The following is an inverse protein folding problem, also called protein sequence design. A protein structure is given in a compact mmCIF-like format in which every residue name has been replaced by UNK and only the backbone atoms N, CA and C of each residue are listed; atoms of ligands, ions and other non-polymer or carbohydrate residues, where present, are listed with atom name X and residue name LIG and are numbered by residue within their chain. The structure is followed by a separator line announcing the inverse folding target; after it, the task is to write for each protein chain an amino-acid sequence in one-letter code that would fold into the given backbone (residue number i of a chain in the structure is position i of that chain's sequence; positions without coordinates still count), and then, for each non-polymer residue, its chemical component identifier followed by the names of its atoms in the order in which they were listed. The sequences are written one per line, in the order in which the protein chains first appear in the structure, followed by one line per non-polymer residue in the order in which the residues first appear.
data_IF_134719131829
#
_entry.id   IF_134719131829
#
_cell.length_a   1.000
_cell.length_b   1.000
_cell.length_c   1.000
_cell.angle_alpha   90.00
_cell.angle_beta   90.00
_cell.angle_gamma   90.00
#
_symmetry.space_group_name_H-M   'P 1'
#
loop_
_entity.id
_entity.type
_entity.pdbx_description
1 polymer ?
#
# COMPACT_ATOMS: atom_id res chain seq x y z
N UNK A 1 -32.87 33.54 19.49
CA UNK A 1 -31.64 34.78 19.60
C UNK A 1 -30.09 34.32 20.16
N UNK A 2 -28.98 33.88 19.96
CA UNK A 2 -28.37 34.03 18.92
C UNK A 2 -27.46 32.90 18.32
N UNK A 3 -27.08 33.19 16.87
CA UNK A 3 -26.02 32.27 15.92
C UNK A 3 -24.77 32.57 16.73
N UNK A 4 -23.69 32.48 16.74
CA UNK A 4 -22.54 32.31 16.80
C UNK A 4 -21.56 32.31 15.60
N UNK A 5 -21.37 33.03 14.58
CA UNK A 5 -20.76 32.95 13.76
C UNK A 5 -19.43 32.62 14.07
N UNK A 6 -19.16 31.19 13.54
CA UNK A 6 -17.80 30.36 13.57
C UNK A 6 -17.05 31.62 12.98
N UNK A 7 -15.78 32.48 14.05
CA UNK A 7 -14.87 33.22 12.93
C UNK A 7 -14.07 31.93 12.64
N UNK A 8 -13.86 31.84 11.17
CA UNK A 8 -12.23 30.62 11.05
C UNK A 8 -11.60 31.49 11.62
N UNK A 9 -10.69 31.12 12.75
CA UNK A 9 -9.60 31.07 13.39
C UNK A 9 -8.63 30.34 12.17
N UNK A 10 -7.88 31.00 11.44
CA UNK A 10 -6.65 30.93 10.48
C UNK A 10 -5.45 30.17 11.43
N UNK A 11 -5.87 28.52 11.29
CA UNK A 11 -4.90 28.16 12.56
C UNK A 11 -3.36 28.06 11.82
N UNK A 12 -2.84 28.44 12.46
CA UNK A 12 -0.69 29.00 12.12
C UNK A 12 -0.18 27.60 11.34
N UNK A 13 -1.11 26.61 11.28
CA UNK A 13 -0.49 25.56 10.40
C UNK A 13 -1.40 24.99 9.01
N UNK A 14 -1.61 25.40 8.32
CA UNK A 14 -2.44 25.26 7.41
C UNK A 14 -1.39 24.88 6.19
N UNK A 15 -1.65 23.32 6.05
CA UNK A 15 -0.57 22.51 4.81
C UNK A 15 -1.11 23.21 3.62
N UNK A 16 0.42 22.99 2.66
CA UNK A 16 0.24 23.08 1.35
C UNK A 16 -0.91 23.00 0.64
N UNK A 17 -1.68 21.87 0.11
CA UNK A 17 -2.38 21.54 0.14
C UNK A 17 -3.97 22.03 0.34
N UNK A 18 -4.02 22.82 1.75
CA UNK A 18 -4.94 23.16 2.32
C UNK A 18 -5.03 24.72 1.46
N UNK A 19 -3.82 25.41 1.76
CA UNK A 19 -3.61 26.91 1.10
C UNK A 19 -4.30 26.97 -0.25
N UNK A 20 -3.79 25.67 -1.12
CA UNK A 20 -3.72 25.86 -2.31
C UNK A 20 -5.56 25.86 -2.93
N UNK A 21 -6.43 24.80 -1.85
CA UNK A 21 -7.62 24.52 -1.88
C UNK A 21 -8.09 25.17 -1.88
N UNK A 22 -8.26 26.19 -0.62
CA UNK A 22 -8.75 27.73 -0.31
C UNK A 22 -8.54 28.88 -1.72
N UNK A 23 -7.33 29.13 -1.96
CA UNK A 23 -7.01 29.95 -2.91
C UNK A 23 -7.39 29.74 -4.16
N UNK A 24 -7.46 28.16 -4.96
CA UNK A 24 -8.27 27.82 -5.80
C UNK A 24 -9.49 27.81 -6.07
N UNK A 25 -10.27 27.87 -4.98
CA UNK A 25 -11.72 27.74 -4.95
C UNK A 25 -11.70 29.21 -4.92
N UNK A 26 -11.21 30.11 -4.21
CA UNK A 26 -11.37 32.10 -4.51
C UNK A 26 -11.31 32.31 -6.14
N UNK A 27 -10.46 31.63 -6.54
CA UNK A 27 -9.73 31.60 -8.23
C UNK A 27 -10.70 31.39 -9.05
N UNK A 28 -11.14 30.33 -8.39
CA UNK A 28 -12.37 29.82 -10.09
C UNK A 28 -13.57 29.82 -9.41
N UNK A 29 -14.23 30.44 -8.12
CA UNK A 29 -15.32 31.30 -7.96
C UNK A 29 -15.45 32.51 -8.27
N UNK A 30 -14.35 33.21 -8.64
CA UNK A 30 -13.85 34.91 -9.30
C UNK A 30 -14.34 34.57 -10.62
N UNK A 31 -13.54 33.51 -11.42
CA UNK A 31 -13.92 33.58 -12.41
C UNK A 31 -15.43 32.93 -12.92
N UNK A 32 -15.89 32.27 -12.11
CA UNK A 32 -17.25 31.79 -12.41
C UNK A 32 -18.15 33.35 -12.54
N UNK A 33 -17.74 34.39 -11.45
CA UNK A 33 -18.58 35.12 -10.98
C UNK A 33 -18.16 36.32 -12.02
N UNK A 34 -17.18 36.38 -12.71
CA UNK A 34 -17.13 37.33 -13.90
C UNK A 34 -17.21 36.63 -14.72
N UNK A 35 -17.56 35.14 -15.87
CA UNK A 35 -18.18 34.62 -16.75
C UNK A 35 -19.84 35.09 -16.44
N UNK A 36 -20.50 34.37 -15.03
CA UNK A 36 -21.90 34.99 -15.06
C UNK A 36 -22.00 36.20 -15.43
N UNK A 37 -21.85 37.08 -14.76
CA UNK A 37 -21.55 38.62 -14.57
C UNK A 37 -21.90 39.16 -16.26
N UNK A 38 -20.58 38.65 -16.78
CA UNK A 38 -20.58 38.80 -18.33
C UNK A 38 -21.88 38.34 -19.42
N UNK A 39 -22.35 37.34 -18.72
CA UNK A 39 -23.56 36.60 -19.50
C UNK A 39 -24.51 37.10 -19.29
N UNK A 40 -24.84 37.77 -17.96
CA UNK A 40 -26.16 38.55 -17.70
C UNK A 40 -26.01 40.23 -18.18
N UNK A 41 -24.65 40.47 -18.55
CA UNK A 41 -24.27 42.10 -18.72
C UNK A 41 -24.78 41.77 -20.28
N UNK A 42 -24.23 41.20 -21.08
CA UNK A 42 -24.65 40.91 -22.50
C UNK A 42 -25.61 40.24 -22.99
N UNK A 43 -26.44 39.53 -21.74
CA UNK A 43 -27.53 39.19 -21.99
C UNK A 43 -26.93 37.70 -23.40
N UNK A 44 -26.24 37.03 -22.79
CA UNK A 44 -25.76 36.27 -23.22
C UNK A 44 -26.74 34.75 -22.48
N UNK A 45 -26.89 35.02 -21.59
CA UNK A 45 -27.59 33.85 -20.60
C UNK A 45 -29.35 34.05 -20.70
N UNK A 46 -29.96 33.02 -20.68
CA UNK A 46 -31.59 33.72 -20.93
C UNK A 46 -32.13 34.50 -19.66
N UNK A 47 -32.95 35.02 -20.14
CA UNK A 47 -33.68 35.82 -19.07
C UNK A 47 -34.96 35.08 -18.42
N UNK A 48 -34.71 35.88 -17.09
CA UNK A 48 -36.14 35.51 -15.96
C UNK A 48 -37.42 36.23 -16.11
N UNK A 49 -38.68 36.11 -15.97
CA UNK A 49 -39.48 37.42 -15.95
C UNK A 49 -39.69 37.83 -14.53
N UNK A 50 -39.44 39.32 -14.38
CA UNK A 50 -39.29 39.52 -13.17
C UNK A 50 -40.77 39.34 -12.40
N UNK A 51 -40.09 39.06 -10.82
CA UNK A 51 -41.55 38.66 -10.10
C UNK A 51 -42.46 39.38 -9.41
N UNK A 52 -42.22 40.80 -10.29
CA UNK A 52 -43.55 42.16 -10.06
C UNK A 52 -44.10 42.32 -11.28
N UNK A 53 -44.35 42.45 -12.24
CA UNK A 53 -44.74 43.05 -13.52
C UNK A 53 -46.26 42.39 -13.94
N UNK A 54 -46.74 43.20 -13.69
CA UNK A 54 -48.28 43.44 -13.47
C UNK A 54 -49.17 42.68 -14.95
N UNK A 55 -48.21 42.47 -15.71
CA UNK A 55 -48.96 42.34 -17.20
C UNK A 55 -48.70 40.93 -17.46
N UNK A 56 -50.13 40.14 -16.79
CA UNK A 56 -50.45 39.20 -17.29
C UNK A 56 -50.10 37.88 -18.57
N UNK A 57 -49.49 37.35 -18.47
CA UNK A 57 -48.48 36.10 -18.83
C UNK A 57 -48.48 35.06 -17.37
N UNK A 58 -49.04 33.98 -17.35
CA UNK A 58 -49.02 33.19 -16.53
C UNK A 58 -47.35 32.33 -17.05
N UNK A 59 -46.73 32.66 -16.58
CA UNK A 59 -45.54 32.22 -17.03
C UNK A 59 -45.41 30.75 -16.20
N UNK A 60 -45.52 29.28 -16.81
CA UNK A 60 -45.09 28.18 -16.22
C UNK A 60 -43.68 28.35 -15.30
N UNK A 61 -43.82 27.25 -14.41
CA UNK A 61 -42.39 27.25 -13.47
C UNK A 61 -41.10 27.76 -14.04
N UNK A 62 -40.14 28.72 -14.67
CA UNK A 62 -39.25 28.88 -15.12
C UNK A 62 -37.91 28.13 -15.13
N UNK A 63 -37.95 26.95 -16.30
CA UNK A 63 -37.02 26.47 -16.01
C UNK A 63 -35.90 26.44 -16.86
N UNK A 64 -34.50 27.05 -16.38
CA UNK A 64 -33.82 27.27 -17.20
C UNK A 64 -32.86 26.43 -18.21
N UNK A 65 -33.65 25.00 -18.37
CA UNK A 65 -33.01 24.28 -19.08
C UNK A 65 -33.77 24.19 -20.30
N UNK A 66 -34.63 24.69 -20.44
CA UNK A 66 -36.25 24.21 -21.08
C UNK A 66 -36.54 25.62 -22.13
N UNK A 67 -36.08 27.11 -21.88
CA UNK A 67 -36.55 28.23 -22.41
C UNK A 67 -35.35 28.64 -22.92
N UNK A 68 -34.70 28.67 -24.29
CA UNK A 68 -33.88 28.81 -25.64
C UNK A 68 -34.13 29.97 -25.91
N UNK A 69 -35.50 31.02 -25.34
CA UNK A 69 -36.16 32.34 -26.28
C UNK A 69 -35.09 33.54 -25.55
N UNK A 70 -33.77 33.60 -26.71
CA UNK A 70 -33.15 34.74 -26.47
C UNK A 70 -34.34 36.23 -26.38
N UNK A 71 -34.44 36.60 -25.82
CA UNK A 71 -34.85 38.02 -25.53
C UNK A 71 -34.94 39.28 -26.18
N UNK A 72 -35.18 39.59 -27.61
CA UNK A 72 -34.40 40.98 -27.95
C UNK A 72 -34.87 42.13 -26.64
N UNK A 73 -33.50 43.02 -27.19
CA UNK A 73 -33.24 44.64 -26.46
C UNK A 73 -34.77 44.95 -26.33
N UNK A 74 -35.60 45.19 -27.27
CA UNK A 74 -36.69 45.41 -27.28
C UNK A 74 -37.79 44.90 -26.01
N UNK A 75 -38.06 43.53 -26.07
CA UNK A 75 -38.65 42.88 -25.47
C UNK A 75 -37.93 42.99 -24.10
N UNK A 76 -36.87 42.56 -23.58
CA UNK A 76 -36.54 43.13 -22.51
C UNK A 76 -36.49 44.08 -22.06
N UNK A 77 -36.74 45.36 -22.43
CA UNK A 77 -37.11 46.89 -21.77
C UNK A 77 -38.28 46.90 -21.38
N UNK A 78 -38.98 46.05 -22.64
CA UNK A 78 -40.35 46.28 -22.63
C UNK A 78 -41.41 44.98 -21.49
N UNK A 79 -40.83 44.04 -21.60
CA UNK A 79 -41.62 43.31 -20.81
C UNK A 79 -41.35 42.40 -19.28
N UNK A 80 -40.57 43.70 -18.65
CA UNK A 80 -39.91 42.98 -17.01
C UNK A 80 -39.87 42.09 -16.94
N UNK A 81 -38.34 41.86 -17.69
CA UNK A 81 -37.61 40.53 -17.17
C UNK A 81 -36.22 41.33 -16.89
N UNK A 82 -35.30 40.13 -15.86
CA UNK A 82 -34.52 40.52 -14.96
C UNK A 82 -33.30 39.37 -15.54
N UNK A 83 -32.29 39.49 -15.32
CA UNK A 83 -31.33 38.72 -15.36
C UNK A 83 -31.30 37.24 -14.37
N UNK A 84 -30.74 36.36 -14.49
CA UNK A 84 -30.45 34.92 -13.32
C UNK A 84 -30.41 35.59 -12.01
N UNK A 85 -29.08 35.89 -12.08
CA UNK A 85 -28.75 36.73 -11.13
C UNK A 85 -27.73 34.99 -10.17
N UNK A 86 -27.43 35.40 -8.89
CA UNK A 86 -26.42 33.96 -8.25
C UNK A 86 -25.13 34.48 -9.37
N UNK A 87 -24.54 35.15 -9.54
CA UNK A 87 -22.86 34.89 -10.08
C UNK A 87 -22.50 34.02 -9.23
N UNK A 88 -22.52 33.68 -8.08
CA UNK A 88 -21.21 32.96 -7.26
C UNK A 88 -21.58 31.31 -7.66
N UNK A 89 -22.54 30.84 -8.57
CA UNK A 89 -23.07 29.48 -8.93
C UNK A 89 -22.80 29.20 -10.26
N UNK A 90 -21.87 28.11 -10.69
CA UNK A 90 -21.86 27.62 -12.46
C UNK A 90 -23.09 27.19 -12.50
N UNK A 91 -23.12 27.81 -13.65
CA UNK A 91 -24.94 27.53 -14.48
C UNK A 91 -25.09 26.40 -15.39
N UNK A 92 -26.02 25.99 -15.10
CA UNK A 92 -26.46 24.58 -16.39
C UNK A 92 -27.38 24.35 -17.16
N UNK A 93 -27.09 25.55 -18.36
CA UNK A 93 -27.76 25.46 -19.32
C UNK A 93 -26.74 25.73 -20.55
N UNK A 94 -27.37 25.20 -22.04
CA UNK A 94 -26.43 25.04 -23.37
C UNK A 94 -26.83 26.47 -23.74
N UNK A 95 -25.24 26.93 -23.77
CA UNK A 95 -24.95 28.15 -24.30
C UNK A 95 -24.39 27.81 -25.85
N UNK A 96 -25.44 28.88 -26.78
CA UNK A 96 -24.70 28.73 -28.27
C UNK A 96 -23.12 28.94 -28.68
N UNK A 97 -22.66 27.56 -29.40
CA UNK A 97 -21.19 27.78 -29.51
C UNK A 97 -20.33 29.49 -29.87
N UNK A 98 -21.29 29.95 -31.03
CA UNK A 98 -20.33 31.39 -31.47
C UNK A 98 -20.32 32.35 -30.09
N UNK A 99 -21.07 32.37 -29.02
CA UNK A 99 -21.67 33.10 -28.14
C UNK A 99 -19.78 32.70 -26.44
N UNK A 100 -20.19 31.02 -26.92
CA UNK A 100 -19.09 30.85 -25.64
C UNK A 100 -17.72 31.14 -26.39
N UNK A 101 -17.32 31.89 -28.05
CA UNK A 101 -16.44 32.14 -28.45
C UNK A 101 -15.78 33.37 -27.82
N UNK A 102 -17.03 34.63 -28.15
CA UNK A 102 -16.48 35.91 -27.32
C UNK A 102 -16.19 36.03 -25.82
N UNK A 103 -17.31 35.56 -24.71
CA UNK A 103 -16.69 35.21 -23.36
C UNK A 103 -15.73 34.46 -22.92
N UNK A 104 -15.53 33.61 -24.12
CA UNK A 104 -14.09 32.81 -23.93
C UNK A 104 -13.07 34.38 -23.89
N UNK A 105 -13.06 34.89 -25.38
CA UNK A 105 -12.06 35.47 -25.84
C UNK A 105 -11.70 36.46 -24.81
N UNK A 106 -13.14 36.92 -23.83
CA UNK A 106 -12.78 38.21 -22.52
C UNK A 106 -11.91 37.87 -21.78
N UNK A 107 -12.71 36.48 -21.23
CA UNK A 107 -12.13 35.48 -20.46
C UNK A 107 -10.80 35.20 -20.62
N UNK A 108 -9.96 35.23 -21.67
CA UNK A 108 -8.69 34.87 -21.89
C UNK A 108 -7.74 36.23 -21.88
N UNK A 109 -8.31 37.71 -22.08
CA UNK A 109 -7.77 38.68 -22.08
C UNK A 109 -7.98 38.64 -20.56
N UNK A 110 -8.93 38.75 -20.03
CA UNK A 110 -9.42 39.09 -18.21
C UNK A 110 -8.15 38.05 -17.73
N UNK A 111 -8.00 36.78 -17.53
CA UNK A 111 -7.28 35.41 -17.05
C UNK A 111 -6.19 35.46 -17.97
N UNK A 112 -5.93 35.59 -18.57
CA UNK A 112 -4.63 34.78 -19.76
C UNK A 112 -3.81 34.91 -18.60
N UNK A 113 -3.02 35.22 -17.86
CA UNK A 113 -2.20 34.89 -16.61
C UNK A 113 -2.50 34.20 -16.14
N UNK A 114 -3.37 33.52 -15.42
CA UNK A 114 -4.43 32.41 -14.21
C UNK A 114 -3.20 31.37 -14.39
N UNK A 115 -3.15 30.82 -15.53
CA UNK A 115 -2.76 29.61 -15.52
C UNK A 115 -1.56 29.87 -15.45
N UNK A 116 -0.39 30.56 -15.58
CA UNK A 116 0.88 30.98 -15.35
C UNK A 116 1.00 30.96 -13.80
N UNK A 117 0.05 32.05 -12.94
CA UNK A 117 0.10 31.93 -11.43
C UNK A 117 -0.02 30.40 -10.87
N UNK A 118 -1.29 29.83 -11.39
CA UNK A 118 -1.85 28.30 -11.08
C UNK A 118 -0.60 27.57 -10.87
N UNK A 119 -0.01 27.27 -12.18
CA UNK A 119 1.58 26.40 -12.16
C UNK A 119 2.38 27.16 -11.50
N UNK A 120 2.70 28.03 -10.97
CA UNK A 120 3.57 28.83 -9.65
C UNK A 120 2.98 28.56 -8.79
N UNK A 121 1.87 28.41 -8.28
CA UNK A 121 1.21 27.70 -6.91
C UNK A 121 1.30 26.55 -6.62
N UNK A 122 1.58 25.66 -7.65
CA UNK A 122 1.52 24.20 -7.20
C UNK A 122 2.64 24.00 -7.25
N UNK A 123 3.82 24.37 -8.47
CA UNK A 123 5.17 24.27 -7.79
C UNK A 123 5.87 24.74 -6.95
N UNK A 124 5.46 25.86 -6.23
CA UNK A 124 5.60 26.18 -4.58
C UNK A 124 5.38 25.61 -3.66
N UNK A 125 3.86 25.01 -3.72
CA UNK A 125 2.59 23.97 -2.64
C UNK A 125 3.55 22.56 -2.65
N UNK A 126 4.26 22.05 -4.08
CA UNK A 126 4.78 20.36 -3.92
C UNK A 126 6.51 20.98 -3.48
N UNK A 127 7.25 21.89 -3.71
CA UNK A 127 8.63 22.04 -3.50
C UNK A 127 9.00 21.34 -2.92
N UNK A 128 8.69 21.79 -1.43
CA UNK A 128 9.27 20.53 -0.22
C UNK A 128 8.56 19.35 -0.17
N UNK A 129 7.37 19.40 -0.58
CA UNK A 129 7.08 17.47 -0.16
C UNK A 129 6.12 17.48 -1.37
N UNK A 130 6.63 17.10 -2.25
CA UNK A 130 5.52 16.39 -3.73
C UNK A 130 4.69 15.78 -3.51
N UNK A 131 4.36 14.90 -2.15
CA UNK A 131 3.18 13.62 -2.11
C UNK A 131 2.18 14.42 -1.74
N UNK A 132 2.13 16.47 -1.61
CA UNK A 132 1.39 17.04 -1.42
C UNK A 132 0.64 17.48 -2.99
N UNK A 133 0.71 16.72 -3.61
CA UNK A 133 0.30 17.32 -4.79
C UNK A 133 -0.42 16.29 -5.38
N UNK A 134 -1.05 14.70 -4.37
CA UNK A 134 -2.20 14.36 -4.29
C UNK A 134 -3.47 14.85 -3.64
N UNK A 135 -3.11 15.46 -2.42
CA UNK A 135 -4.15 15.92 -1.68
C UNK A 135 -4.75 17.75 -2.72
N UNK A 136 -3.68 18.25 -3.60
CA UNK A 136 -3.98 18.99 -4.60
C UNK A 136 -4.85 18.76 -5.89
N UNK A 137 -4.91 17.68 -6.30
CA UNK A 137 -5.56 16.69 -7.14
C UNK A 137 -6.67 16.77 -6.86
N UNK A 138 -6.87 15.96 -5.09
CA UNK A 138 -8.53 16.30 -4.68
C UNK A 138 -9.46 17.15 -4.96
N UNK A 139 -8.49 18.31 -4.54
CA UNK A 139 -9.22 19.86 -4.04
C UNK A 139 -9.35 20.53 -5.85
N UNK A 140 -8.62 20.08 -6.63
CA UNK A 140 -8.67 20.18 -8.03
C UNK A 140 -10.10 19.26 -8.86
N UNK A 141 -10.44 18.26 -8.33
CA UNK A 141 -11.62 17.51 -8.78
C UNK A 141 -12.62 17.69 -8.25
N UNK A 142 -12.66 18.35 -6.89
CA UNK A 142 -14.13 18.90 -5.99
C UNK A 142 -14.59 20.35 -6.76
N UNK A 143 -13.62 20.96 -7.33
CA UNK A 143 -13.39 22.04 -8.33
C UNK A 143 -14.06 21.50 -9.64
N UNK A 144 -13.44 21.04 -10.41
CA UNK A 144 -13.87 20.12 -11.57
C UNK A 144 -15.57 19.54 -11.60
N UNK A 145 -15.76 18.87 -10.26
CA UNK A 145 -17.24 18.44 -10.21
C UNK A 145 -17.95 19.59 -10.05
N UNK A 146 -17.88 20.54 -9.73
CA UNK A 146 -18.92 22.03 -9.65
C UNK A 146 -18.95 22.43 -10.96
N UNK A 147 -17.74 22.60 -12.18
CA UNK A 147 -17.90 22.89 -12.96
C UNK A 147 -18.38 21.74 -14.10
N UNK A 148 -18.59 20.52 -13.87
CA UNK A 148 -18.94 19.45 -14.79
C UNK A 148 -20.43 19.80 -15.47
N UNK A 149 -20.61 19.25 -16.60
CA UNK A 149 -21.91 20.29 -16.69
C UNK A 149 -22.30 21.34 -17.01
N UNK A 150 -21.32 22.58 -16.97
CA UNK A 150 -21.81 23.42 -16.88
C UNK A 150 -21.48 24.33 -18.04
N UNK A 151 -21.35 25.59 -18.46
CA UNK A 151 -21.08 26.63 -19.28
C UNK A 151 -19.73 27.25 -19.54
N UNK A 152 -19.21 26.71 -18.18
CA UNK A 152 -17.67 27.11 -17.51
C UNK A 152 -16.73 26.63 -18.45
N UNK A 153 -16.65 26.73 -19.39
CA UNK A 153 -15.56 26.13 -20.50
C UNK A 153 -14.18 26.13 -20.13
N UNK A 154 -13.71 27.52 -19.96
CA UNK A 154 -12.18 28.25 -19.31
C UNK A 154 -11.86 27.77 -18.15
N UNK A 155 -13.04 27.47 -17.10
CA UNK A 155 -12.35 27.25 -16.20
C UNK A 155 -12.35 25.59 -15.78
N UNK A 156 -13.31 25.06 -16.67
CA UNK A 156 -12.92 23.17 -16.95
C UNK A 156 -11.59 23.01 -17.55
N UNK A 157 -11.03 24.28 -18.85
CA UNK A 157 -9.75 23.76 -19.14
C UNK A 157 -8.40 24.41 -18.21
N UNK A 158 -8.99 25.30 -17.65
CA UNK A 158 -7.77 25.48 -16.62
C UNK A 158 -7.57 24.51 -15.61
N UNK A 159 -8.73 24.01 -14.95
CA UNK A 159 -8.52 22.87 -13.99
C UNK A 159 -8.20 21.57 -14.09
N UNK A 160 -8.44 21.14 -15.57
CA UNK A 160 -8.11 19.88 -16.00
C UNK A 160 -5.76 20.02 -16.62
N UNK A 161 -5.60 21.50 -16.90
CA UNK A 161 -4.60 22.11 -16.80
C UNK A 161 -3.90 21.64 -15.92
N UNK A 162 -4.10 22.27 -14.89
CA UNK A 162 -3.20 21.79 -13.11
C UNK A 162 -3.65 20.83 -12.95
N UNK A 163 -4.57 19.99 -13.15
CA UNK A 163 -4.77 18.39 -12.68
C UNK A 163 -3.47 17.46 -13.17
N UNK A 164 -3.30 18.13 -14.47
CA UNK A 164 -2.20 17.16 -15.13
C UNK A 164 -1.07 17.43 -14.95
N UNK A 165 -0.63 18.51 -14.85
CA UNK A 165 0.65 19.16 -14.16
C UNK A 165 0.83 18.73 -13.03
N UNK A 166 -0.08 18.25 -12.01
CA UNK A 166 0.00 17.87 -10.52
C UNK A 166 0.20 16.52 -11.00
N UNK A 167 -0.35 15.28 -11.61
CA UNK A 167 -0.07 13.97 -12.26
C UNK A 167 1.13 14.02 -12.31
N UNK A 168 1.73 14.88 -13.06
CA UNK A 168 3.18 14.68 -13.26
C UNK A 168 4.39 14.79 -12.23
N UNK A 169 3.80 15.73 -11.41
CA UNK A 169 5.02 15.87 -10.49
C UNK A 169 4.66 14.79 -9.35
N UNK A 170 3.34 14.21 -9.22
CA UNK A 170 3.49 12.92 -8.49
C UNK A 170 3.68 11.85 -8.83
N UNK A 171 3.59 11.71 -10.29
CA UNK A 171 4.37 9.79 -11.02
C UNK A 171 5.82 9.94 -10.58
N UNK A 172 6.49 11.56 -10.89
CA UNK A 172 7.90 11.91 -10.64
C UNK A 172 8.43 11.72 -9.57
N UNK A 173 7.36 11.79 -8.14
CA UNK A 173 7.49 11.58 -6.86
C UNK A 173 7.08 10.02 -6.80
N UNK A 174 6.71 9.08 -7.18
CA UNK A 174 6.85 7.67 -6.95
C UNK A 174 7.70 6.92 -7.75
N UNK A 175 8.13 7.51 -8.80
CA UNK A 175 9.46 7.03 -9.24
C UNK A 175 10.66 6.90 -8.49
N UNK A 176 11.09 8.78 -8.25
CA UNK A 176 11.96 8.76 -6.96
C UNK A 176 11.82 7.94 -6.09
N UNK A 177 10.67 7.57 -5.08
CA UNK A 177 10.72 6.70 -4.47
C UNK A 177 10.96 5.43 -4.53
N UNK A 178 10.84 4.58 -5.47
CA UNK A 178 10.88 3.34 -6.26
C UNK A 178 12.68 3.29 -6.65
N UNK A 179 13.21 4.38 -6.61
CA UNK A 179 14.60 4.29 -7.20
C UNK A 179 15.05 4.61 -5.72
N UNK A 180 14.64 5.48 -4.67
CA UNK A 180 15.29 5.49 -3.28
C UNK A 180 15.06 4.14 -2.77
N UNK A 181 14.30 3.16 -3.12
CA UNK A 181 14.31 1.85 -2.73
C UNK A 181 15.06 1.26 -3.18
N UNK A 182 15.43 1.22 -4.47
CA UNK A 182 16.46 -0.02 -4.71
C UNK A 182 17.94 0.71 -4.87
N UNK A 183 18.46 1.89 -4.47
CA UNK A 183 19.73 2.49 -4.39
C UNK A 183 20.19 1.77 -3.11
N UNK A 184 19.36 1.25 -2.18
CA UNK A 184 19.53 0.90 -0.84
C UNK A 184 19.53 -0.22 -1.37
N UNK A 185 20.53 -0.83 -1.61
CA UNK A 185 21.52 -2.58 -2.02
C UNK A 185 21.20 -2.85 -1.35
N UNK A 186 20.98 -4.21 -0.62
CA UNK A 186 20.63 -5.27 0.16
C UNK A 186 22.05 -5.69 0.43
N UNK A 187 22.60 -5.55 1.98
CA UNK A 187 23.95 -6.17 1.34
C UNK A 187 23.86 -7.53 2.63
N UNK A 188 23.69 -8.90 1.72
CA UNK A 188 23.89 -10.05 1.97
C UNK A 188 24.89 -10.43 3.14
N UNK A 189 25.85 -10.14 2.79
CA UNK A 189 27.49 -10.25 3.56
C UNK A 189 27.40 -10.14 4.84
N UNK A 190 26.77 -8.81 5.23
CA UNK A 190 26.41 -8.21 6.60
C UNK A 190 25.11 -7.75 6.92
N UNK A 191 24.66 -8.44 7.56
CA UNK A 191 22.75 -8.77 8.18
C UNK A 191 23.08 -7.58 8.13
N UNK A 192 21.90 -6.77 7.34
CA UNK A 192 21.15 -5.40 7.27
C UNK A 192 20.53 -5.01 8.14
N UNK A 193 20.48 -4.71 9.16
CA UNK A 193 18.73 -4.40 10.03
C UNK A 193 17.61 -4.53 9.01
N UNK A 194 16.61 -3.54 9.58
CA UNK A 194 15.21 -3.45 8.88
C UNK A 194 15.56 -2.29 8.30
N UNK A 195 14.74 -2.39 7.06
CA UNK A 195 15.24 -1.35 5.94
C UNK A 195 14.04 -0.05 6.52
N UNK A 196 15.09 1.22 6.34
CA UNK A 196 13.48 1.99 6.58
C UNK A 196 12.31 2.22 5.98
N UNK A 197 12.81 1.75 4.82
CA UNK A 197 11.62 1.87 3.90
C UNK A 197 10.34 0.98 4.60
N UNK A 198 10.28 -0.23 4.80
CA UNK A 198 9.76 -1.22 5.45
C UNK A 198 8.86 -0.37 6.57
N UNK A 199 9.49 0.17 7.37
CA UNK A 199 9.04 1.04 8.56
C UNK A 199 8.87 2.16 8.61
N UNK A 200 9.01 2.81 6.88
CA UNK A 200 7.89 4.09 7.01
C UNK A 200 6.94 3.75 6.22
N UNK A 201 6.80 2.49 5.40
CA UNK A 201 5.62 2.08 4.82
C UNK A 201 3.93 2.39 5.21
N UNK A 202 3.92 1.88 6.84
CA UNK A 202 2.88 1.81 7.19
C UNK A 202 2.26 3.47 7.31
N UNK A 203 3.33 4.13 7.54
CA UNK A 203 2.75 5.17 7.57
C UNK A 203 2.53 6.52 6.75
N UNK A 204 3.64 5.81 5.37
CA UNK A 204 3.10 6.02 4.42
C UNK A 204 1.61 5.98 3.59
N UNK A 205 1.01 4.90 3.96
CA UNK A 205 -0.56 4.13 3.78
C UNK A 205 -1.33 5.49 4.55
N UNK A 206 -1.30 5.68 6.10
CA UNK A 206 -1.36 6.50 7.09
C UNK A 206 -1.60 8.48 6.23
N UNK A 207 -0.31 8.48 5.70
CA UNK A 207 -0.52 9.80 4.65
C UNK A 207 -0.96 9.91 3.41
N UNK A 208 -0.95 9.39 3.19
CA UNK A 208 -1.57 8.48 1.35
C UNK A 208 -3.50 9.07 1.15
N UNK A 209 -3.45 8.40 2.21
CA UNK A 209 -5.33 8.19 2.88
C UNK A 209 -5.41 9.75 3.48
N UNK A 210 -4.68 10.85 4.40
CA UNK A 210 -5.03 11.48 4.86
C UNK A 210 -5.28 12.89 3.49
N UNK A 211 -4.02 12.96 2.23
CA UNK A 211 -4.39 13.54 1.74
C UNK A 211 -5.40 13.44 0.46
N UNK A 212 -5.42 12.25 -0.03
CA UNK A 212 -6.38 11.75 -1.07
C UNK A 212 -7.86 11.52 -0.34
N UNK A 213 -8.20 12.56 0.83
CA UNK A 213 -9.38 12.90 1.22
C UNK A 213 -10.84 11.89 0.77
N UNK A 214 -12.03 11.72 1.49
CA UNK A 214 -13.18 11.05 1.43
C UNK A 214 -13.98 10.94 0.04
N UNK A 215 -13.88 11.97 -0.69
CA UNK A 215 -14.78 12.99 -1.51
C UNK A 215 -14.41 12.74 -2.97
N UNK A 216 -12.92 12.25 -3.33
CA UNK A 216 -12.46 12.73 -4.55
C UNK A 216 -11.95 11.45 -4.91
N UNK A 217 -12.78 10.68 -5.82
CA UNK A 217 -12.59 9.11 -6.31
C UNK A 217 -11.26 9.09 -7.40
N UNK A 218 -11.03 9.86 -8.06
CA UNK A 218 -9.67 9.68 -8.66
C UNK A 218 -8.58 10.10 -7.94
N UNK A 219 -8.81 11.06 -7.28
CA UNK A 219 -7.51 11.07 -6.05
C UNK A 219 -7.40 9.50 -5.21
N UNK A 220 -8.27 9.00 -4.59
CA UNK A 220 -8.51 7.81 -3.88
C UNK A 220 -7.45 6.58 -5.18
N UNK A 221 -8.32 6.96 -5.86
CA UNK A 221 -7.95 5.68 -6.85
C UNK A 221 -6.23 5.67 -7.58
N UNK A 222 -5.49 6.73 -7.77
CA UNK A 222 -4.37 7.09 -8.23
C UNK A 222 -3.32 6.62 -6.55
N UNK A 223 -4.28 7.29 -5.05
CA UNK A 223 -3.64 6.93 -4.26
C UNK A 223 -3.45 5.18 -4.13
N UNK A 224 -4.34 4.67 -4.24
CA UNK A 224 -4.22 3.02 -4.03
C UNK A 224 -3.63 2.77 -4.86
N UNK A 225 -3.40 3.04 -6.44
CA UNK A 225 -2.64 2.48 -7.49
C UNK A 225 -0.71 3.06 -6.94
N UNK A 226 -0.77 3.88 -6.61
CA UNK A 226 0.61 4.12 -5.74
C UNK A 226 0.99 3.28 -4.63
N UNK A 227 -0.04 3.31 -3.56
CA UNK A 227 0.49 1.91 -2.51
C UNK A 227 0.65 1.12 -3.06
N UNK A 228 0.00 0.27 -3.79
CA UNK A 228 0.19 -0.94 -4.44
C UNK A 228 1.18 -0.65 -5.33
N UNK A 229 2.02 0.23 -6.02
CA UNK A 229 3.46 0.08 -6.71
C UNK A 229 4.62 0.29 -6.01
N UNK A 230 4.12 0.59 -4.96
CA UNK A 230 5.40 1.02 -3.70
C UNK A 230 5.86 -0.37 -3.24
N UNK A 231 4.20 -0.68 -2.63
CA UNK A 231 4.06 -2.09 -1.26
C UNK A 231 4.66 -3.21 -2.43
N UNK A 232 4.22 -3.52 -3.33
CA UNK A 232 4.83 -4.87 -4.56
C UNK A 232 6.03 -4.45 -4.97
N UNK A 233 6.92 -3.60 -4.79
CA UNK A 233 8.31 -3.20 -5.00
C UNK A 233 8.79 -3.55 -3.72
N UNK A 234 9.02 -3.46 -2.63
CA UNK A 234 8.87 -3.16 -1.26
C UNK A 234 9.10 -4.74 -0.94
N UNK A 235 8.09 -5.73 -1.57
CA UNK A 235 7.81 -6.88 -1.87
C UNK A 235 8.47 -7.43 -2.40
N UNK A 236 8.61 -7.57 -3.66
CA UNK A 236 9.84 -7.82 -4.50
C UNK A 236 11.25 -8.21 -4.39
N UNK A 237 11.47 -6.46 -3.66
CA UNK A 237 12.63 -6.76 -3.24
C UNK A 237 13.31 -7.84 -2.17
N UNK A 238 12.68 -7.65 -1.78
CA UNK A 238 12.80 -9.04 -0.86
C UNK A 238 12.69 -10.99 -1.14
N UNK A 239 11.40 -10.66 -1.85
CA UNK A 239 11.00 -11.92 -2.26
C UNK A 239 12.14 -12.35 -3.28
N UNK A 240 12.37 -11.95 -4.26
CA UNK A 240 13.42 -11.77 -5.42
C UNK A 240 14.87 -11.77 -4.85
N UNK A 241 15.55 -11.20 -3.80
CA UNK A 241 16.45 -11.52 -2.64
C UNK A 241 16.82 -12.94 -2.46
N UNK A 242 15.51 -13.43 -2.05
CA UNK A 242 15.30 -14.98 -1.50
C UNK A 242 15.16 -16.08 -2.03
N UNK A 243 14.62 -15.85 -3.61
CA UNK A 243 14.66 -16.73 -4.63
C UNK A 243 15.82 -16.44 -5.59
N UNK A 244 16.80 -15.23 -5.50
CA UNK A 244 18.09 -15.40 -6.24
C UNK A 244 18.48 -16.20 -5.70
N UNK A 245 19.10 -15.73 -4.16
CA UNK A 245 20.06 -17.06 -3.46
C UNK A 245 19.61 -18.10 -3.03
N UNK A 246 18.08 -18.73 -3.36
CA UNK A 246 17.95 -20.19 -2.99
C UNK A 246 18.33 -20.67 -4.56
N UNK A 247 18.37 -20.42 -5.30
CA UNK A 247 18.56 -20.89 -6.95
C UNK A 247 20.35 -20.72 -7.16
N UNK A 248 20.87 -19.64 -6.93
CA UNK A 248 21.88 -19.89 -6.58
C UNK A 248 22.69 -21.02 -5.77
N UNK A 249 22.08 -20.96 -4.65
CA UNK A 249 22.80 -22.52 -3.88
C UNK A 249 22.62 -23.43 -4.07
N UNK A 250 21.88 -24.16 -4.78
CA UNK A 250 21.13 -25.34 -5.80
C UNK A 250 22.62 -26.22 -5.80
N UNK A 251 23.85 -25.57 -5.72
CA UNK A 251 24.96 -26.16 -6.18
C UNK A 251 25.60 -26.67 -5.51
N UNK A 252 24.94 -26.93 -3.70
CA UNK A 252 25.53 -27.13 -3.06
C UNK A 252 27.34 -25.98 -2.21
N UNK A 253 27.17 -25.52 -2.44
CA UNK A 253 28.39 -24.27 -2.27
C UNK A 253 28.13 -23.76 -0.77
N UNK A 254 29.04 -24.04 0.06
CA UNK A 254 28.95 -23.76 1.33
C UNK A 254 28.83 -22.19 1.88
N UNK A 255 29.42 -21.33 0.93
CA UNK A 255 29.29 -20.05 0.66
C UNK A 255 27.65 -19.44 0.50
N UNK A 256 27.46 -19.98 -1.08
CA UNK A 256 25.89 -19.94 -1.22
C UNK A 256 25.17 -20.19 -0.55
N UNK A 257 24.79 -20.82 0.26
CA UNK A 257 24.20 -21.25 1.24
C UNK A 257 23.98 -20.50 2.83
N UNK A 258 25.37 -20.41 2.73
CA UNK A 258 25.38 -19.31 3.93
C UNK A 258 24.47 -18.14 3.67
N UNK A 259 24.76 -17.32 2.62
CA UNK A 259 24.17 -16.40 2.06
C UNK A 259 22.83 -16.70 1.48
N UNK A 260 21.72 -17.58 1.44
CA UNK A 260 20.77 -18.08 1.63
C UNK A 260 20.24 -18.12 2.72
N UNK A 261 21.05 -18.64 3.39
CA UNK A 261 20.64 -18.24 4.84
C UNK A 261 20.35 -16.78 5.64
N UNK A 262 21.32 -16.08 4.89
CA UNK A 262 21.23 -14.81 5.45
C UNK A 262 20.21 -13.59 4.91
N UNK A 263 19.87 -14.25 3.34
CA UNK A 263 19.22 -13.42 2.81
C UNK A 263 17.35 -13.41 3.49
N UNK A 264 17.07 -15.19 3.53
CA UNK A 264 15.95 -15.53 4.42
C UNK A 264 15.66 -15.06 5.63
N UNK A 265 17.22 -15.00 6.69
CA UNK A 265 16.97 -14.11 8.15
C UNK A 265 16.73 -12.62 7.86
N UNK A 266 17.11 -11.76 6.46
CA UNK A 266 16.74 -10.63 6.36
C UNK A 266 15.13 -10.18 5.74
N UNK A 267 14.88 -11.14 4.82
CA UNK A 267 13.84 -11.20 4.34
C UNK A 267 12.77 -11.37 5.56
N UNK A 268 13.09 -12.67 6.64
CA UNK A 268 11.81 -12.63 7.33
C UNK A 268 12.16 -11.37 8.40
N UNK A 269 12.98 -10.83 8.75
CA UNK A 269 12.80 -9.80 9.66
C UNK A 269 11.99 -8.82 9.04
N UNK A 270 12.16 -8.01 8.16
CA UNK A 270 11.81 -7.44 7.34
C UNK A 270 10.09 -7.53 7.50
N UNK A 271 9.77 -8.79 6.54
CA UNK A 271 8.62 -9.31 6.44
C UNK A 271 7.57 -9.16 7.44
N UNK A 272 8.21 -9.95 8.20
CA UNK A 272 7.47 -9.35 10.08
C UNK A 272 7.41 -8.23 10.18
N UNK A 273 8.11 -7.67 9.81
CA UNK A 273 8.02 -5.70 10.82
C UNK A 273 7.12 -5.40 10.17
N UNK A 274 7.03 -5.64 8.67
CA UNK A 274 5.82 -5.14 7.40
C UNK A 274 4.54 -5.25 8.23
N UNK A 275 4.29 -6.54 8.21
CA UNK A 275 2.96 -7.31 8.57
C UNK A 275 2.67 -6.70 10.25
N UNK A 276 3.52 -6.42 10.99
CA UNK A 276 3.35 -5.93 12.50
C UNK A 276 3.25 -4.28 12.48
N UNK A 277 3.44 -3.39 11.67
CA UNK A 277 3.11 -2.11 11.48
C UNK A 277 1.91 -2.29 10.29
N UNK A 278 1.50 -2.84 9.54
CA UNK A 278 0.00 -2.71 9.06
C UNK A 278 -0.84 -3.21 9.58
N UNK A 279 -0.73 -4.49 10.75
CA UNK A 279 -1.37 -5.37 11.53
C UNK A 279 -2.73 -3.68 12.31
N UNK A 280 -2.29 -3.04 13.04
CA UNK A 280 -3.20 -1.87 13.73
C UNK A 280 -4.30 -1.30 12.32
N UNK A 281 -3.71 -1.43 11.22
CA UNK A 281 -3.92 -0.59 9.73
C UNK A 281 -5.44 -1.72 9.31
N UNK A 282 -4.93 -3.00 10.18
CA UNK A 282 -6.16 -3.85 9.14
C UNK A 282 -7.14 -4.30 10.57
N UNK A 283 -6.67 -4.50 11.88
CA UNK A 283 -7.64 -4.82 12.84
C UNK A 283 -8.40 -4.07 13.17
N UNK A 284 -9.01 -2.72 12.80
CA UNK A 284 -9.88 -1.55 13.83
C UNK A 284 -10.82 -1.71 13.08
N UNK A 285 -12.26 -1.87 13.06
CA UNK A 285 -13.30 -1.46 12.49
C UNK A 285 -14.06 -0.27 11.84
N UNK A 286 -13.04 0.85 12.18
CA UNK A 286 -12.53 2.06 11.88
C UNK A 286 -11.98 2.89 10.43
N UNK A 287 -11.14 1.72 10.34
CA UNK A 287 -10.27 1.29 9.49
C UNK A 287 -10.79 0.96 7.99
N UNK A 288 -12.20 -0.36 7.68
CA UNK A 288 -12.63 -0.23 7.05
C UNK A 288 -13.56 0.16 6.21
N UNK A 289 -13.21 2.07 6.64
CA UNK A 289 -14.01 2.84 6.02
C UNK A 289 -13.10 3.70 4.88
N UNK A 290 -12.06 3.37 4.80
CA UNK A 290 -10.58 3.62 4.21
C UNK A 290 -10.37 3.18 3.29
N UNK A 291 -10.39 4.32 2.23
CA UNK A 291 -10.07 3.82 0.73
C UNK A 291 -9.10 2.93 1.10
N UNK A 292 -7.88 2.43 1.34
CA UNK A 292 -6.71 2.26 1.74
C UNK A 292 -6.77 1.08 2.12
N UNK A 293 -7.68 0.50 2.67
CA UNK A 293 -8.14 -0.93 3.99
C UNK A 293 -7.70 -1.90 2.87
N UNK A 294 -8.34 -1.75 1.75
CA UNK A 294 -8.21 -2.98 0.93
C UNK A 294 -6.74 -3.61 0.68
N UNK A 295 -5.96 -2.49 -0.16
CA UNK A 295 -4.68 -2.55 -0.09
C UNK A 295 -3.80 -2.83 1.37
N UNK A 296 -3.96 -1.99 2.21
CA UNK A 296 -3.33 -2.71 3.56
C UNK A 296 -3.96 -3.94 4.31
N UNK A 297 -4.79 -4.65 3.82
CA UNK A 297 -5.30 -5.60 4.06
C UNK A 297 -4.65 -6.79 2.76
N UNK A 298 -4.17 -6.87 1.97
CA UNK A 298 -3.78 -7.23 0.90
C UNK A 298 -2.22 -7.54 1.35
N UNK A 299 -1.58 -6.60 1.61
CA UNK A 299 -0.02 -6.13 1.84
C UNK A 299 0.04 -6.78 3.14
N UNK A 300 -0.80 -6.97 4.57
CA UNK A 300 -0.47 -7.82 5.41
C UNK A 300 -0.62 -9.43 5.64
N UNK A 301 -1.51 -9.61 4.35
CA UNK A 301 -1.78 -11.09 4.03
C UNK A 301 -0.99 -11.81 3.19
N UNK A 302 -0.64 -10.98 1.98
CA UNK A 302 0.76 -10.96 1.25
C UNK A 302 2.21 -11.30 2.16
N UNK A 303 2.81 -10.32 3.03
CA UNK A 303 3.73 -9.99 3.85
C UNK A 303 3.51 -10.93 4.93
N UNK A 304 2.67 -11.85 5.41
CA UNK A 304 2.23 -12.67 6.45
C UNK A 304 2.46 -14.21 5.44
N UNK A 305 2.19 -14.12 4.70
CA UNK A 305 2.38 -15.74 3.71
C UNK A 305 3.89 -15.83 2.88
N UNK A 306 4.33 -15.00 2.80
CA UNK A 306 6.03 -14.75 2.44
C UNK A 306 6.72 -15.14 4.00
N UNK A 307 6.22 -14.12 4.90
CA UNK A 307 7.00 -14.34 6.26
C UNK A 307 6.23 -15.80 6.98
N UNK A 308 5.81 -16.53 6.87
CA UNK A 308 5.83 -18.12 6.85
C UNK A 308 6.27 -18.78 6.07
N UNK A 309 6.15 -18.80 4.78
CA UNK A 309 7.30 -19.58 4.20
C UNK A 309 8.88 -19.60 4.30
N UNK A 310 9.35 -18.29 4.57
CA UNK A 310 10.45 -18.25 4.73
C UNK A 310 10.95 -18.55 6.30
N UNK A 311 9.83 -18.21 7.59
CA UNK A 311 10.02 -18.80 8.50
C UNK A 311 10.52 -20.34 8.15
N UNK A 312 9.77 -21.13 7.54
CA UNK A 312 9.47 -22.46 7.50
C UNK A 312 10.58 -22.86 7.10
N UNK A 313 11.24 -22.30 5.93
CA UNK A 313 13.00 -22.65 4.99
C UNK A 313 13.79 -22.77 6.22
N UNK A 314 13.29 -21.02 6.55
CA UNK A 314 15.03 -20.88 7.72
C UNK A 314 15.02 -21.97 8.86
N UNK A 315 13.51 -22.12 9.26
CA UNK A 315 13.52 -23.48 10.17
C UNK A 315 14.00 -24.86 9.96
N UNK A 316 13.85 -25.37 9.03
CA UNK A 316 14.69 -26.54 8.25
C UNK A 316 15.84 -26.04 7.90
N UNK A 317 16.44 -25.57 7.41
CA UNK A 317 17.79 -25.36 7.72
C UNK A 317 18.79 -25.56 8.78
N UNK A 318 17.56 -24.70 9.91
CA UNK A 318 18.24 -24.42 11.16
C UNK A 318 18.55 -26.43 11.74
N UNK A 319 17.28 -26.68 11.67
CA UNK A 319 17.11 -28.28 12.24
C UNK A 319 18.05 -28.97 11.57
N UNK A 320 18.54 -28.92 9.73
CA UNK A 320 19.14 -29.75 9.60
C UNK A 320 20.42 -29.58 9.84
N UNK A 321 21.18 -28.49 10.56
CA UNK A 321 22.76 -28.39 11.02
C UNK A 321 22.96 -29.80 12.12
N UNK A 322 22.00 -30.29 13.27
CA UNK A 322 22.26 -30.64 14.33
C UNK A 322 21.79 -32.34 13.60
N UNK A 323 20.33 -32.13 13.06
CA UNK A 323 19.48 -33.95 12.60
C UNK A 323 20.28 -34.04 11.48
N UNK A 324 20.67 -33.59 10.53
CA UNK A 324 20.68 -33.86 9.30
C UNK A 324 21.37 -35.23 8.90
N UNK A 325 22.05 -35.26 9.13
CA UNK A 325 22.53 -37.21 9.33
C UNK A 325 21.61 -38.07 9.82
N UNK A 326 20.47 -37.72 10.84
CA UNK A 326 19.61 -38.45 10.87
C UNK A 326 18.09 -38.53 10.12
N UNK A 327 17.99 -37.39 9.44
CA UNK A 327 17.31 -36.89 8.53
C UNK A 327 17.45 -37.24 7.22
N UNK A 328 18.55 -37.27 6.76
CA UNK A 328 18.96 -37.98 5.24
C UNK A 328 19.06 -39.20 5.03
N UNK A 329 19.06 -40.22 6.53
CA UNK A 329 19.25 -41.85 6.66
C UNK A 329 17.95 -42.35 6.47
N UNK A 330 17.03 -41.49 7.00
CA UNK A 330 15.43 -41.51 7.58
C UNK A 330 14.99 -41.84 6.16
N UNK A 331 15.36 -40.13 5.32
CA UNK A 331 14.33 -39.73 4.59
C UNK A 331 14.92 -40.91 2.80
N UNK A 332 16.04 -41.33 3.51
CA UNK A 332 16.17 -42.32 2.06
C UNK A 332 15.56 -43.77 2.10
N UNK A 333 15.64 -44.55 3.71
CA UNK A 333 14.56 -45.39 4.18
C UNK A 333 13.12 -44.78 3.87
N UNK A 334 12.85 -43.88 3.93
CA UNK A 334 11.22 -44.06 3.53
C UNK A 334 11.17 -43.56 2.13
N UNK A 335 11.86 -43.15 1.38
CA UNK A 335 11.67 -43.54 0.19
C UNK A 335 11.92 -44.43 -1.07
N UNK A 336 12.51 -45.46 -0.41
CA UNK A 336 12.62 -46.64 0.00
C UNK A 336 11.74 -47.67 -0.29
N UNK A 337 11.17 -47.25 0.57
CA UNK A 337 9.67 -48.36 1.15
C UNK A 337 8.46 -47.38 0.22
N UNK A 338 8.50 -45.91 -0.64
CA UNK A 338 7.79 -45.73 -0.65
C UNK A 338 7.72 -46.65 -2.83
N UNK A 339 8.73 -46.85 -3.16
CA UNK A 339 8.97 -47.86 -4.07
C UNK A 339 9.28 -49.25 -3.50
N UNK A 340 8.32 -49.60 -2.72
CA UNK A 340 8.35 -50.91 -2.13
C UNK A 340 9.79 -51.82 -2.14
N UNK A 341 10.89 -51.18 -2.09
CA UNK A 341 12.41 -51.76 -2.37
C UNK A 341 12.35 -51.98 -0.03
N UNK A 342 13.63 -52.77 -0.31
CA UNK A 342 13.87 -53.11 1.35
C UNK A 342 15.15 -51.86 1.64
N UNK A 343 15.05 -51.31 2.21
CA UNK A 343 15.98 -50.72 3.13
C UNK A 343 17.19 -50.97 3.28
N UNK A 344 17.24 -52.26 3.85
CA UNK A 344 18.17 -53.13 3.83
C UNK A 344 19.36 -53.12 2.97
N UNK A 345 18.73 -53.19 1.93
CA UNK A 345 19.53 -53.52 0.59
C UNK A 345 20.58 -52.43 0.07
N UNK A 346 20.00 -50.97 0.64
CA UNK A 346 20.34 -50.15 0.19
C UNK A 346 21.89 -50.01 1.07
N UNK A 347 23.42 -49.63 0.30
CA UNK A 347 24.68 -49.48 0.98
C UNK A 347 24.42 -48.56 1.81
N UNK A 348 24.71 -48.81 3.10
CA UNK A 348 25.07 -47.79 4.02
C UNK A 348 23.84 -47.22 4.92
N UNK A 349 22.53 -48.34 4.63
CA UNK A 349 21.17 -47.96 5.28
C UNK A 349 20.64 -49.32 6.10
N UNK A 350 21.76 -50.00 6.18
CA UNK A 350 21.64 -51.27 6.87
C UNK A 350 21.95 -51.31 8.61
N UNK A 351 21.24 -52.39 9.39
CA UNK A 351 21.53 -52.20 10.61
C UNK A 351 22.37 -51.88 11.43
N UNK A 352 23.78 -52.08 10.79
CA UNK A 352 24.85 -51.63 11.22
C UNK A 352 25.31 -50.19 11.34
N UNK A 353 24.82 -50.29 9.88
CA UNK A 353 24.97 -48.46 9.86
C UNK A 353 24.23 -47.48 10.63
N UNK A 354 23.05 -48.11 10.92
CA UNK A 354 21.56 -47.50 11.81
C UNK A 354 22.70 -47.03 12.61
N UNK A 355 22.87 -48.36 13.77
CA UNK A 355 23.41 -48.79 15.27
C UNK A 355 24.52 -47.75 15.56
N UNK A 356 25.48 -47.75 14.38
CA UNK A 356 26.61 -46.40 14.11
C UNK A 356 25.88 -44.82 14.06
N UNK A 357 25.02 -44.41 13.43
CA UNK A 357 24.08 -43.55 13.56
C UNK A 357 23.64 -43.31 15.17
N UNK A 358 22.56 -43.55 15.44
CA UNK A 358 22.32 -43.90 16.71
C UNK A 358 23.13 -43.53 17.36
N UNK A 359 24.49 -44.43 18.05
CA UNK A 359 25.23 -44.40 18.84
C UNK A 359 25.75 -42.89 18.67
N UNK A 360 25.84 -42.17 17.62
CA UNK A 360 26.57 -40.73 17.32
C UNK A 360 25.64 -39.70 17.29
N UNK A 361 24.19 -40.11 17.88
CA UNK A 361 23.64 -38.89 18.08
C UNK A 361 22.94 -39.59 20.24
N UNK A 362 23.28 -39.28 21.23
CA UNK A 362 23.54 -39.37 22.16
C UNK A 362 22.23 -38.61 22.86
N UNK A 363 21.74 -38.69 23.79
CA UNK A 363 20.59 -37.73 24.64
C UNK A 363 21.16 -36.52 24.69
N UNK A 364 22.94 -36.38 25.47
CA UNK A 364 23.81 -35.30 25.85
C UNK A 364 24.37 -34.51 24.34
N UNK A 365 24.49 -35.29 23.30
CA UNK A 365 24.70 -34.34 21.94
C UNK A 365 23.70 -33.38 21.13
N UNK A 366 22.24 -34.10 21.75
CA UNK A 366 21.08 -34.09 20.94
C UNK A 366 20.98 -32.70 21.86
N UNK A 367 20.85 -32.50 23.58
CA UNK A 367 20.88 -31.97 24.27
C UNK A 367 21.57 -30.39 23.89
N UNK A 368 23.14 -30.70 23.54
CA UNK A 368 23.68 -30.03 23.55
C UNK A 368 23.11 -29.15 22.07
N UNK A 369 22.81 -29.76 20.70
CA UNK A 369 22.97 -29.64 19.42
C UNK A 369 21.53 -28.51 19.62
N UNK A 370 20.34 -29.05 20.77
CA UNK A 370 19.26 -28.00 21.26
C UNK A 370 19.71 -26.45 21.30
N UNK A 371 20.65 -26.35 22.34
CA UNK A 371 21.49 -25.29 22.74
C UNK A 371 21.88 -24.64 22.32
N UNK A 372 22.68 -25.15 21.43
CA UNK A 372 23.32 -24.09 19.63
C UNK A 372 22.38 -24.00 18.85
N UNK A 373 21.45 -24.33 18.66
CA UNK A 373 20.45 -23.93 17.62
C UNK A 373 19.49 -22.76 18.21
N UNK A 374 19.19 -23.06 19.57
CA UNK A 374 18.52 -21.39 20.10
C UNK A 374 19.17 -20.47 20.10
N UNK A 375 20.64 -20.49 20.68
CA UNK A 375 22.13 -19.22 20.71
C UNK A 375 22.12 -18.87 18.99
N UNK A 376 22.39 -19.97 18.22
CA UNK A 376 22.30 -19.22 16.54
C UNK A 376 20.44 -18.81 15.98
N UNK A 377 19.32 -19.54 16.67
CA UNK A 377 18.08 -18.35 16.38
C UNK A 377 17.99 -17.09 17.49
N UNK A 378 18.55 -16.64 18.77
CA UNK A 378 19.11 -15.84 19.13
C UNK A 378 20.04 -14.87 18.53
N UNK A 379 20.80 -15.24 18.09
CA UNK A 379 21.87 -14.07 17.42
C UNK A 379 21.16 -13.98 15.51
N UNK A 380 20.31 -14.26 14.69
CA UNK A 380 19.70 -13.76 14.25
C UNK A 380 18.74 -13.03 14.21
N UNK A 381 17.96 -13.29 15.60
CA UNK A 381 16.55 -12.57 15.50
C UNK A 381 16.07 -12.05 16.52
N UNK A 382 17.42 -12.32 17.60
CA UNK A 382 17.41 -11.45 19.09
C UNK A 382 16.87 -10.15 19.02
N UNK A 383 16.96 -9.40 18.00
CA UNK A 383 16.27 -8.02 17.74
C UNK A 383 14.57 -7.77 17.94
N UNK A 384 14.09 -8.80 17.58
CA UNK A 384 12.98 -9.37 17.35
C UNK A 384 12.30 -10.48 18.13
N UNK A 385 12.02 -10.19 19.52
CA UNK A 385 11.73 -11.41 20.51
C UNK A 385 10.27 -11.63 20.44
N UNK A 386 9.52 -11.14 19.66
CA UNK A 386 8.19 -11.83 19.26
C UNK A 386 8.25 -12.95 18.05
N UNK A 387 9.15 -12.28 16.87
CA UNK A 387 9.23 -13.14 15.70
C UNK A 387 10.29 -14.52 16.19
N UNK A 388 11.16 -14.58 17.16
CA UNK A 388 12.29 -15.46 17.75
C UNK A 388 11.19 -16.39 18.37
N UNK A 389 10.69 -15.96 18.96
CA UNK A 389 9.32 -16.67 20.17
C UNK A 389 8.45 -18.05 19.00
N UNK A 390 7.83 -17.03 17.92
CA UNK A 390 6.99 -17.90 16.90
C UNK A 390 8.12 -19.04 15.93
N UNK A 391 9.26 -18.42 15.83
CA UNK A 391 10.50 -19.19 15.27
C UNK A 391 10.38 -20.77 15.97
N UNK A 392 11.20 -20.07 17.41
CA UNK A 392 11.19 -21.34 18.27
C UNK A 392 10.13 -22.21 18.33
N UNK A 393 9.00 -21.73 18.15
CA UNK A 393 7.13 -22.62 18.30
C UNK A 393 7.68 -23.70 17.57
N UNK A 394 7.70 -23.13 15.98
CA UNK A 394 7.96 -23.90 15.17
C UNK A 394 9.26 -24.96 14.99
N UNK A 395 10.14 -24.45 15.30
CA UNK A 395 11.00 -25.57 15.51
C UNK A 395 11.26 -26.76 16.59
N UNK A 396 10.27 -26.32 17.38
CA UNK A 396 9.73 -26.98 18.63
C UNK A 396 8.83 -28.01 18.08
N UNK A 397 7.94 -27.53 17.44
CA UNK A 397 6.86 -28.57 16.45
C UNK A 397 7.51 -29.58 15.47
N UNK A 398 8.18 -28.84 14.64
CA UNK A 398 8.80 -29.89 13.77
C UNK A 398 10.35 -31.15 14.04
N UNK A 399 10.77 -30.40 15.44
CA UNK A 399 11.68 -31.70 15.72
C UNK A 399 10.64 -32.58 16.47
N UNK A 400 9.74 -32.62 17.47
CA UNK A 400 8.64 -33.27 17.89
C UNK A 400 8.09 -34.13 16.63
N UNK A 401 7.92 -34.01 15.39
CA UNK A 401 7.23 -34.75 14.43
C UNK A 401 8.17 -35.77 13.93
N UNK A 402 9.83 -34.39 13.60
CA UNK A 402 10.62 -35.16 13.22
C UNK A 402 11.11 -36.87 13.96
N UNK A 403 11.41 -36.80 15.35
CA UNK A 403 11.59 -38.05 16.60
C UNK A 403 10.29 -38.70 16.35
N UNK A 404 9.01 -38.26 16.21
CA UNK A 404 7.90 -39.39 15.92
C UNK A 404 8.41 -39.84 14.31
N UNK A 405 8.61 -39.04 13.24
CA UNK A 405 8.73 -39.61 12.29
C UNK A 405 9.64 -41.18 12.51
N UNK A 406 11.38 -40.61 13.08
CA UNK A 406 11.77 -41.51 13.07
C UNK A 406 12.06 -42.88 13.99
N UNK A 407 10.69 -42.24 14.94
CA UNK A 407 10.65 -43.94 15.65
C UNK A 407 9.30 -44.24 15.09
N UNK A 408 8.61 -44.19 13.89
CA UNK A 408 7.91 -45.16 13.55
C UNK A 408 8.53 -45.73 12.28
N UNK A 409 10.00 -44.74 11.95
CA UNK A 409 10.07 -45.51 10.99
C UNK A 409 11.61 -46.79 11.63
N UNK A 410 11.84 -46.63 12.68
CA UNK A 410 12.77 -47.90 13.43
C UNK A 410 11.30 -48.78 13.93
N UNK A 411 9.97 -48.59 14.14
CA UNK A 411 9.23 -49.51 14.13
C UNK A 411 8.73 -49.93 13.35
N UNK A 412 8.79 -49.75 11.93
CA UNK A 412 8.50 -50.35 10.78
C UNK A 412 9.59 -51.33 10.38
N UNK A 413 10.53 -50.67 9.90
CA UNK A 413 11.63 -50.96 9.23
C UNK A 413 12.65 -52.25 10.04
N UNK A 414 13.12 -51.85 11.26
CA UNK A 414 14.25 -52.21 12.17
C UNK A 414 13.73 -52.75 13.46
N UNK A 415 12.82 -53.33 13.56
CA UNK A 415 11.87 -54.29 14.49
C UNK A 415 12.46 -55.30 15.14
N UNK A 416 13.43 -56.12 14.08
CA UNK A 416 13.88 -57.43 14.98
C UNK A 416 15.64 -56.97 15.10
N UNK A 417 15.85 -55.56 15.02
CA UNK A 417 17.32 -55.28 15.48
C UNK A 417 17.52 -54.71 17.11
N UNK A 418 16.39 -54.53 17.57
CA UNK A 418 16.31 -54.29 18.74
C UNK A 418 16.70 -52.31 19.06
N UNK A 419 17.25 -51.61 17.73
CA UNK A 419 17.75 -50.66 18.01
C UNK A 419 16.45 -49.32 18.14
N UNK A 420 16.83 -48.82 19.35
CA UNK A 420 16.07 -47.32 19.38
C UNK A 420 16.53 -46.45 19.92
N UNK A 421 15.97 -45.03 19.85
CA UNK A 421 16.76 -43.51 20.15
C UNK A 421 16.54 -43.91 21.79
N UNK A 422 18.00 -43.13 22.16
CA UNK A 422 18.32 -43.31 23.29
C UNK A 422 17.47 -41.84 24.01
N UNK A 423 16.76 -41.13 23.62
CA UNK A 423 16.04 -40.61 24.30
C UNK A 423 14.54 -40.53 23.41
N UNK A 424 13.34 -39.79 24.53
CA UNK A 424 12.06 -40.09 24.46
C UNK A 424 11.39 -38.85 23.94
N UNK A 425 10.27 -39.03 23.44
CA UNK A 425 9.63 -37.26 22.94
C UNK A 425 9.85 -36.45 24.07
N UNK A 426 9.43 -36.47 25.22
CA UNK A 426 9.36 -35.99 26.12
C UNK A 426 10.85 -35.50 27.08
N UNK A 427 11.76 -36.11 26.52
CA UNK A 427 13.54 -35.23 26.88
C UNK A 427 13.90 -34.29 26.08
N UNK A 428 12.93 -34.46 24.69
CA UNK A 428 13.54 -33.51 23.69
C UNK A 428 12.49 -32.52 24.05
N UNK A 429 11.34 -32.50 23.88
CA UNK A 429 10.24 -31.15 24.64
C UNK A 429 10.89 -30.69 25.87
N UNK A 430 11.24 -30.98 27.03
CA UNK A 430 12.13 -30.88 27.99
C UNK A 430 13.13 -29.54 27.62
N UNK A 431 13.76 -30.40 26.60
CA UNK A 431 15.10 -29.31 26.35
C UNK A 431 14.58 -28.42 25.56
N UNK A 432 13.90 -28.21 24.64
CA UNK A 432 13.48 -27.19 24.25
C UNK A 432 12.60 -25.95 24.80
N UNK A 433 11.77 -26.93 25.80
CA UNK A 433 11.37 -25.93 26.45
C UNK A 433 12.38 -25.14 27.61
N UNK A 434 13.22 -25.55 27.93
CA UNK A 434 14.21 -25.11 28.75
C UNK A 434 14.95 -23.74 27.92
N UNK A 435 15.30 -23.83 26.48
CA UNK A 435 15.46 -22.08 25.87
C UNK A 435 14.38 -21.63 25.78
N UNK A 436 13.58 -21.56 25.96
CA UNK A 436 12.54 -20.56 25.97
C UNK A 436 11.64 -20.01 26.97
N UNK A 437 12.04 -20.44 28.20
CA UNK A 437 11.31 -19.59 29.19
C UNK A 437 12.84 -18.44 29.68
#
# INVERSE_FOLDING_TARGET
MGGGRRSDSISVDMQPYQAFSAASRTLITNVVVEQNFLADFFHYAPAKPSTGSKKGRKVDAYDPSTTSARITFNEWVTGGWESIGMWSVPRKYKVQSNINTEVKNILELLFGNLKAHLDSMIDMGTRFDPSQALGMIAAVEELEDMCKGTDQLFAIRLLEAAKKHLTTIFDQFVQAQMAAIDDKKLVTKKRSGVQPAVRIFPKFLSHMESLSGLNSPEAQELSNQTISKVGQHILDTFVNLVTESKTAAQGNDKDLLKEYLNSLILALTNLSTLRDGLAPLVSSSKSERLGTFNVAKHFYNISSRHAATFQHDYVMILIHRPMGRLIDFFSVVDDAYSRQQSPELIPGHNRASLKKLVAAHTQKEVKEAVKLLYKRAEKHLGSQPALLSAVWREVREDMLKLHQSFTATLTKFYTDSGITLEFRQADLLQWLDEQSR
#
